data_IF_001173131570
#
_entry.id   IF_001173131570
#
_cell.length_a   1.000
_cell.length_b   1.000
_cell.length_c   1.000
_cell.angle_alpha   90.00
_cell.angle_beta   90.00
_cell.angle_gamma   90.00
#
_symmetry.space_group_name_H-M   'P 1'
#
loop_
_entity.id
_entity.type
_entity.pdbx_description
1 polymer ?
#
# COMPACT_ATOMS: atom_id res chain seq x y z
N UNK A 1 39.29 -17.65 -20.66
CA UNK A 1 38.41 -18.56 -19.36
C UNK A 1 36.94 -17.77 -18.84
N UNK A 2 35.66 -18.21 -19.70
CA UNK A 2 34.63 -17.65 -19.07
C UNK A 2 34.08 -18.02 -17.86
N UNK A 3 34.40 -17.29 -16.62
CA UNK A 3 33.86 -17.60 -15.11
C UNK A 3 32.02 -17.36 -15.54
N UNK A 4 31.49 -18.99 -15.69
CA UNK A 4 30.20 -18.67 -15.76
C UNK A 4 29.54 -18.38 -14.48
N UNK A 5 28.46 -17.45 -14.24
CA UNK A 5 28.10 -17.62 -12.80
C UNK A 5 27.22 -18.44 -12.55
N UNK A 6 26.99 -19.21 -11.34
CA UNK A 6 26.21 -20.44 -11.02
C UNK A 6 24.56 -19.58 -11.01
N UNK A 7 23.70 -20.27 -11.33
CA UNK A 7 22.11 -19.91 -11.29
C UNK A 7 21.95 -20.03 -10.07
N UNK A 8 21.55 -18.50 -9.62
CA UNK A 8 21.22 -18.25 -7.94
C UNK A 8 20.06 -18.65 -7.23
N UNK A 9 19.41 -20.41 -8.18
CA UNK A 9 18.91 -21.13 -7.38
C UNK A 9 18.91 -22.32 -8.29
N UNK A 10 19.15 -23.71 -7.60
CA UNK A 10 18.87 -24.63 -7.97
C UNK A 10 17.41 -25.69 -7.93
N UNK A 11 17.35 -25.86 -9.17
CA UNK A 11 15.85 -26.46 -9.70
C UNK A 11 14.76 -26.75 -8.68
N UNK A 12 15.60 -27.55 -7.72
CA UNK A 12 15.15 -28.50 -6.59
C UNK A 12 14.75 -28.06 -5.57
N UNK A 13 14.88 -25.88 -5.70
CA UNK A 13 14.52 -25.27 -4.19
C UNK A 13 13.00 -24.51 -5.22
N UNK A 14 13.09 -24.51 -6.37
CA UNK A 14 11.64 -23.99 -6.99
C UNK A 14 10.92 -25.11 -6.98
N UNK A 15 9.70 -24.51 -6.57
CA UNK A 15 8.63 -26.01 -6.70
C UNK A 15 7.97 -25.73 -8.16
N UNK A 16 8.26 -27.17 -8.24
CA UNK A 16 7.85 -28.00 -9.27
C UNK A 16 6.71 -27.23 -10.34
N UNK A 17 6.45 -27.01 -11.84
CA UNK A 17 4.77 -25.82 -12.03
C UNK A 17 4.15 -26.65 -11.75
N UNK A 18 4.00 -28.08 -11.91
CA UNK A 18 2.49 -28.84 -11.49
C UNK A 18 2.51 -29.19 -10.28
N UNK A 19 2.94 -28.97 -9.14
CA UNK A 19 2.37 -28.92 -7.75
C UNK A 19 2.03 -27.16 -8.03
N UNK A 20 2.87 -25.90 -8.12
CA UNK A 20 2.55 -25.13 -8.08
C UNK A 20 0.76 -24.89 -8.32
N UNK A 21 0.47 -25.95 -9.83
CA UNK A 21 -1.05 -25.28 -10.21
C UNK A 21 -1.71 -26.43 -9.40
N UNK A 22 -1.31 -27.11 -9.24
CA UNK A 22 -2.39 -28.05 -8.25
C UNK A 22 -2.52 -27.30 -7.03
N UNK A 23 -1.75 -26.75 -6.13
CA UNK A 23 -1.97 -25.89 -5.07
C UNK A 23 -3.05 -24.90 -5.28
N UNK A 24 -3.05 -24.08 -6.58
CA UNK A 24 -3.59 -22.89 -7.09
C UNK A 24 -5.27 -23.42 -7.21
N UNK A 25 -5.11 -24.80 -8.04
CA UNK A 25 -6.31 -25.51 -7.82
C UNK A 25 -7.13 -25.87 -6.88
N UNK A 26 -6.32 -26.14 -6.33
CA UNK A 26 -7.07 -26.69 -4.69
C UNK A 26 -7.54 -25.60 -3.83
N UNK A 27 -6.89 -24.50 -3.91
CA UNK A 27 -7.10 -22.91 -3.21
C UNK A 27 -8.48 -22.40 -3.88
N UNK A 28 -8.42 -22.72 -5.03
CA UNK A 28 -9.45 -22.16 -5.32
C UNK A 28 -10.79 -22.81 -5.28
N UNK A 29 -10.90 -24.53 -5.54
CA UNK A 29 -12.11 -25.58 -5.55
C UNK A 29 -12.36 -25.53 -3.70
N UNK A 30 -11.10 -25.25 -2.58
CA UNK A 30 -11.57 -25.13 -1.68
C UNK A 30 -12.31 -23.61 -1.14
N UNK A 31 -11.99 -22.59 -1.91
CA UNK A 31 -13.03 -21.20 -1.89
C UNK A 31 -14.30 -21.53 -2.53
N UNK A 32 -14.24 -22.01 -3.63
CA UNK A 32 -15.33 -22.56 -3.85
C UNK A 32 -16.71 -23.31 -3.06
N UNK A 33 -15.83 -24.44 -3.13
CA UNK A 33 -16.56 -25.03 -1.97
C UNK A 33 -17.18 -24.17 -0.38
N UNK A 34 -16.18 -23.74 0.17
CA UNK A 34 -16.07 -22.73 1.64
C UNK A 34 -17.25 -21.75 1.06
N UNK A 35 -17.18 -21.01 0.19
CA UNK A 35 -18.35 -20.03 -0.14
C UNK A 35 -19.63 -20.84 -0.71
N UNK A 36 -19.34 -21.89 -1.40
CA UNK A 36 -20.94 -22.39 -1.72
C UNK A 36 -21.49 -22.95 -0.53
N UNK A 37 -21.33 -23.48 0.49
CA UNK A 37 -21.87 -24.02 1.42
C UNK A 37 -21.79 -22.25 2.41
N UNK A 38 -21.11 -21.11 2.54
CA UNK A 38 -21.61 -19.67 3.26
C UNK A 38 -22.41 -19.17 2.74
N UNK A 39 -22.74 -19.05 1.14
CA UNK A 39 -23.25 -18.60 0.57
C UNK A 39 -24.99 -18.93 0.64
N UNK A 40 -25.75 -19.66 1.53
CA UNK A 40 -27.44 -18.94 1.82
C UNK A 40 -26.89 -17.46 2.05
N UNK A 41 -28.26 -16.60 1.18
CA UNK A 41 -27.77 -15.31 0.14
C UNK A 41 -27.21 -14.55 1.64
N UNK A 42 -26.21 -13.98 1.38
CA UNK A 42 -25.53 -13.12 2.38
C UNK A 42 -24.92 -12.42 0.93
N UNK A 43 -25.23 -11.40 0.85
CA UNK A 43 -24.44 -10.48 0.01
C UNK A 43 -24.35 -10.29 -1.21
N UNK A 44 -24.37 -10.17 -1.97
CA UNK A 44 -24.14 -9.61 -3.83
C UNK A 44 -23.26 -8.49 -3.28
N UNK A 45 -21.70 -8.37 -3.44
CA UNK A 45 -20.90 -7.24 -3.33
C UNK A 45 -21.52 -6.10 -4.50
N UNK A 46 -22.10 -5.39 -3.59
CA UNK A 46 -22.41 -4.03 -4.48
C UNK A 46 -21.06 -3.35 -4.58
N UNK A 47 -21.47 -2.69 -5.73
CA UNK A 47 -20.15 -1.61 -5.48
C UNK A 47 -20.47 -0.21 -4.89
N UNK A 48 -19.33 -0.14 -4.06
CA UNK A 48 -18.80 0.76 -2.95
C UNK A 48 -19.15 2.08 -3.68
N UNK A 49 -20.30 2.55 -4.68
CA UNK A 49 -20.72 3.67 -4.90
C UNK A 49 -22.15 4.33 -4.52
N UNK A 50 -22.44 4.01 -3.20
CA UNK A 50 -22.97 4.80 -2.56
C UNK A 50 -22.68 5.82 -1.95
N UNK A 51 -23.62 7.17 -2.51
CA UNK A 51 -23.05 8.78 -2.34
C UNK A 51 -22.37 9.05 -0.79
N UNK A 52 -20.77 8.35 -1.00
CA UNK A 52 -20.49 8.62 0.71
C UNK A 52 -20.42 9.88 1.14
N UNK A 53 -21.15 9.90 2.80
CA UNK A 53 -20.88 11.15 3.11
C UNK A 53 -19.67 11.13 3.84
N UNK A 54 -18.85 12.71 3.57
CA UNK A 54 -17.83 12.58 3.96
C UNK A 54 -17.56 12.65 5.89
N UNK A 55 -16.45 12.60 6.01
CA UNK A 55 -15.85 12.52 7.50
C UNK A 55 -15.91 13.94 7.99
N UNK A 56 -16.08 14.66 8.63
CA UNK A 56 -16.66 15.58 9.29
C UNK A 56 -14.67 16.11 9.38
N UNK A 57 -14.39 17.52 9.05
CA UNK A 57 -13.62 18.27 8.98
C UNK A 57 -12.42 18.02 10.25
N UNK A 58 -13.04 18.02 11.28
CA UNK A 58 -12.62 18.03 12.65
C UNK A 58 -12.04 16.89 12.76
N UNK A 59 -12.94 15.72 12.76
CA UNK A 59 -12.41 14.14 12.97
C UNK A 59 -10.83 13.94 12.28
N UNK A 60 -11.08 14.94 10.85
CA UNK A 60 -9.78 14.26 9.87
C UNK A 60 -8.78 14.88 10.34
N UNK A 61 -8.93 15.91 10.97
CA UNK A 61 -7.74 16.71 11.55
C UNK A 61 -7.37 16.29 13.56
N UNK A 62 -7.63 15.81 13.44
CA UNK A 62 -7.96 15.47 15.62
C UNK A 62 -7.89 14.11 15.89
N UNK A 63 -8.19 13.07 15.01
CA UNK A 63 -8.36 12.09 15.51
C UNK A 63 -7.40 11.09 14.09
N UNK A 64 -5.80 11.23 14.49
CA UNK A 64 -5.28 10.67 13.49
C UNK A 64 -3.94 9.37 14.37
N UNK A 65 -3.48 8.54 12.93
CA UNK A 65 -2.51 8.37 13.71
C UNK A 65 -0.71 8.37 13.17
N UNK A 66 0.06 9.64 14.21
CA UNK A 66 1.03 9.61 13.67
C UNK A 66 2.10 9.43 15.40
N UNK A 67 2.45 8.54 15.24
CA UNK A 67 3.15 7.46 16.23
C UNK A 67 4.38 8.83 16.50
N UNK A 68 5.06 8.94 15.96
CA UNK A 68 6.08 9.69 16.18
C UNK A 68 5.60 11.53 17.18
N UNK A 69 4.36 11.59 16.81
CA UNK A 69 4.00 12.84 17.46
C UNK A 69 3.30 12.08 18.88
N UNK A 70 3.03 10.65 19.28
CA UNK A 70 2.62 10.21 20.46
C UNK A 70 1.24 9.17 19.78
N UNK A 71 1.48 8.14 20.80
CA UNK A 71 0.88 6.77 20.61
C UNK A 71 -1.01 7.17 20.95
N UNK A 72 -1.40 8.44 21.31
CA UNK A 72 -2.57 8.47 21.91
C UNK A 72 -3.23 8.95 20.20
N UNK A 73 -4.73 9.09 20.10
CA UNK A 73 -5.09 9.65 18.50
C UNK A 73 -5.41 11.03 18.60
N UNK A 74 -5.22 11.79 19.72
CA UNK A 74 -5.42 13.01 19.30
C UNK A 74 -3.76 13.45 20.06
N UNK A 75 -2.72 13.04 19.91
CA UNK A 75 -1.69 13.30 20.11
C UNK A 75 -0.89 14.15 18.60
N UNK A 76 -1.44 12.95 18.11
CA UNK A 76 -0.79 14.65 16.31
C UNK A 76 -1.59 15.63 16.11
N UNK A 77 -2.83 15.91 16.72
CA UNK A 77 -3.46 16.99 16.51
C UNK A 77 -2.53 18.53 17.87
N UNK A 78 -2.16 17.54 18.98
CA UNK A 78 -1.82 18.58 19.97
C UNK A 78 -0.49 19.08 20.23
N UNK A 79 0.42 17.57 18.95
CA UNK A 79 2.09 18.09 18.82
C UNK A 79 2.59 18.41 17.54
N UNK A 80 1.57 17.99 16.38
CA UNK A 80 1.82 18.38 15.17
C UNK A 80 2.21 20.06 14.65
N UNK A 81 1.75 21.17 15.59
CA UNK A 81 2.24 22.62 15.79
C UNK A 81 3.90 22.32 15.73
N UNK A 82 4.64 21.81 16.51
CA UNK A 82 6.23 21.22 16.73
C UNK A 82 6.99 20.19 16.00
N UNK A 83 6.41 20.06 14.40
CA UNK A 83 7.04 19.44 13.27
C UNK A 83 7.34 20.86 12.57
N UNK A 84 8.39 21.76 12.18
CA UNK A 84 8.82 21.78 10.72
C UNK A 84 8.31 21.54 9.35
N UNK A 85 7.66 21.86 9.13
CA UNK A 85 7.09 21.21 7.55
C UNK A 85 7.77 21.91 5.98
N UNK A 86 8.27 22.84 6.59
CA UNK A 86 8.71 23.82 5.25
C UNK A 86 10.19 24.46 5.95
N UNK A 87 11.33 24.53 5.12
CA UNK A 87 11.47 23.79 4.06
C UNK A 87 11.44 22.58 4.15
N UNK A 88 11.18 21.76 2.71
CA UNK A 88 11.40 19.94 3.06
C UNK A 88 12.16 19.58 1.80
N UNK A 89 13.24 18.95 1.90
CA UNK A 89 13.35 18.20 0.93
C UNK A 89 13.44 16.71 0.71
N UNK A 90 13.04 16.27 -0.27
CA UNK A 90 12.77 14.78 -0.22
C UNK A 90 14.44 13.70 -1.30
N UNK A 91 15.40 13.42 -0.97
CA UNK A 91 16.28 12.72 -1.40
C UNK A 91 15.94 11.44 -2.25
N UNK A 92 15.80 11.20 -3.34
CA UNK A 92 15.68 10.04 -4.41
C UNK A 92 16.86 9.60 -4.69
N UNK A 93 17.19 8.09 -4.24
CA UNK A 93 18.32 7.54 -4.44
C UNK A 93 17.79 5.97 -4.84
N UNK A 94 19.07 4.96 -5.08
CA UNK A 94 18.83 3.37 -5.35
C UNK A 94 18.76 3.45 -6.89
N UNK A 95 18.30 2.42 -7.05
CA UNK A 95 18.02 1.91 -8.51
C UNK A 95 17.37 2.34 -9.29
N UNK A 96 17.41 4.29 -9.86
CA UNK A 96 16.85 4.87 -10.36
C UNK A 96 17.72 5.96 -11.42
N UNK A 97 17.03 6.11 -12.67
CA UNK A 97 17.41 6.69 -13.89
C UNK A 97 17.61 8.56 -13.40
N UNK A 98 17.01 8.46 -12.16
CA UNK A 98 17.19 10.48 -11.84
C UNK A 98 17.28 10.35 -10.40
N UNK A 99 18.41 10.09 -9.87
CA UNK A 99 19.01 10.46 -8.59
C UNK A 99 19.08 11.69 -8.27
N UNK A 100 18.77 12.21 -6.73
CA UNK A 100 18.48 13.98 -6.79
C UNK A 100 17.77 14.38 -5.20
N UNK A 101 18.14 15.21 -5.27
CA UNK A 101 16.91 16.04 -3.88
C UNK A 101 16.26 16.53 -4.94
N UNK A 102 15.19 16.93 -4.38
CA UNK A 102 13.99 17.73 -4.92
C UNK A 102 13.48 18.72 -3.57
N UNK A 103 12.37 19.65 -3.83
CA UNK A 103 11.68 20.10 -2.90
C UNK A 103 10.30 19.84 -3.06
N UNK A 104 9.42 20.17 -2.09
CA UNK A 104 8.29 20.21 -2.42
C UNK A 104 7.37 20.34 -3.45
N UNK A 105 8.11 21.56 -3.56
CA UNK A 105 7.61 22.74 -4.81
C UNK A 105 7.83 21.27 -6.39
N UNK A 106 8.55 21.34 -6.22
CA UNK A 106 9.34 20.54 -8.22
C UNK A 106 7.59 19.18 -8.20
N UNK A 107 7.33 19.00 -7.02
CA UNK A 107 6.36 17.95 -7.40
C UNK A 107 5.03 18.70 -7.57
N UNK A 108 4.81 19.78 -6.89
CA UNK A 108 3.60 20.20 -7.11
C UNK A 108 3.65 21.41 -8.05
N UNK A 109 4.49 22.40 -8.50
CA UNK A 109 4.54 22.56 -9.81
C UNK A 109 3.67 21.74 -10.72
N UNK A 110 4.30 21.14 -11.25
CA UNK A 110 3.63 20.50 -12.56
C UNK A 110 2.50 20.44 -12.83
N UNK A 111 1.62 20.01 -11.56
CA UNK A 111 0.54 19.31 -11.50
C UNK A 111 -0.49 20.09 -10.99
N UNK A 112 -1.91 19.97 -11.58
CA UNK A 112 -3.31 20.75 -11.14
C UNK A 112 -3.79 19.74 -9.93
N UNK A 113 -3.90 20.34 -8.56
CA UNK A 113 -4.23 19.54 -7.90
C UNK A 113 -5.79 18.77 -7.87
N UNK A 114 -6.12 17.94 -7.72
CA UNK A 114 -7.29 17.25 -7.58
C UNK A 114 -7.81 17.26 -6.22
N UNK A 115 -9.13 16.94 -6.18
CA UNK A 115 -9.62 16.14 -4.74
C UNK A 115 -10.05 15.02 -5.59
N UNK A 116 -9.78 14.13 -4.57
CA UNK A 116 -10.73 12.66 -4.57
C UNK A 116 -10.73 12.03 -3.45
#
# INVERSE_FOLDING_TARGET
MLIKKPADLPPSEITPPELYVRRREFLKSAAALGVGALLSPLGSARPADEELKPTPYKDITSYNNFVELGSGKAAPALYGGNLRAKPWTVTVEGHCEKPGQFGLEDFLKPHAAQER
#
